data_IF_306380604315
#
_entry.id   IF_306380604315
#
_cell.length_a   1.000
_cell.length_b   1.000
_cell.length_c   1.000
_cell.angle_alpha   90.00
_cell.angle_beta   90.00
_cell.angle_gamma   90.00
#
_symmetry.space_group_name_H-M   'P 1'
#
loop_
_entity.id
_entity.type
_entity.pdbx_description
1 polymer ?
#
# COMPACT_ATOMS: atom_id res chain seq x y z
N UNK A 1 13.56 27.22 -5.01
CA UNK A 1 13.41 27.46 -3.45
C UNK A 1 14.91 26.86 -2.71
N UNK A 2 15.21 27.24 -1.32
CA UNK A 2 16.40 27.01 -0.55
C UNK A 2 16.57 25.61 0.20
N UNK A 3 17.60 24.98 0.17
CA UNK A 3 18.08 23.92 0.68
C UNK A 3 16.94 23.40 1.74
N UNK A 4 17.17 24.01 3.13
CA UNK A 4 15.66 24.26 3.86
C UNK A 4 14.69 24.44 3.44
N UNK A 5 14.26 25.39 2.54
CA UNK A 5 12.90 25.50 2.55
C UNK A 5 12.28 24.29 1.70
N UNK A 6 13.19 23.58 0.78
CA UNK A 6 12.80 22.05 0.31
C UNK A 6 12.63 20.80 1.07
N UNK A 7 13.58 20.67 2.05
CA UNK A 7 13.38 20.21 3.41
C UNK A 7 12.49 20.15 4.20
N UNK A 8 12.07 21.54 4.22
CA UNK A 8 10.35 21.86 5.32
C UNK A 8 9.12 20.96 4.29
N UNK A 9 9.55 21.46 3.26
CA UNK A 9 8.23 20.89 2.00
C UNK A 9 8.01 19.60 1.78
N UNK A 10 9.25 18.69 1.62
CA UNK A 10 9.44 17.48 1.51
C UNK A 10 8.88 16.95 2.97
N UNK A 11 9.29 17.43 3.85
CA UNK A 11 8.91 16.68 5.56
C UNK A 11 7.29 16.95 5.28
N UNK A 12 7.10 18.28 5.11
CA UNK A 12 5.46 18.44 5.46
C UNK A 12 4.41 17.92 4.38
N UNK A 13 4.86 17.47 3.16
CA UNK A 13 4.22 16.41 2.41
C UNK A 13 4.17 15.26 2.61
N UNK A 14 5.37 14.87 3.08
CA UNK A 14 5.47 13.40 4.00
C UNK A 14 4.81 12.94 4.76
N UNK A 15 4.82 13.75 5.94
CA UNK A 15 4.01 13.83 7.09
C UNK A 15 2.57 13.92 6.59
N UNK A 16 2.08 14.67 6.12
CA UNK A 16 0.16 14.66 5.33
C UNK A 16 0.15 13.51 5.11
N UNK A 17 1.07 12.45 4.34
CA UNK A 17 0.79 11.39 3.24
C UNK A 17 0.71 10.85 4.35
N UNK A 18 1.44 10.46 5.37
CA UNK A 18 1.45 9.17 5.93
C UNK A 18 0.39 9.08 7.05
N UNK A 19 -0.45 10.78 7.58
CA UNK A 19 -1.24 10.56 8.43
C UNK A 19 -2.66 10.40 7.61
N UNK A 20 -2.56 10.66 6.60
CA UNK A 20 -3.67 10.22 6.11
C UNK A 20 -3.62 8.77 5.43
N UNK A 21 -2.85 7.86 5.42
CA UNK A 21 -2.32 6.98 5.06
C UNK A 21 -2.87 5.58 6.34
N UNK A 22 -2.55 6.50 7.73
CA UNK A 22 -2.98 5.57 9.00
C UNK A 22 -4.71 5.87 8.94
N UNK A 23 -5.12 7.88 8.69
CA UNK A 23 -6.11 7.40 8.99
C UNK A 23 -7.51 6.69 7.87
N UNK A 24 -6.76 6.24 7.10
CA UNK A 24 -7.76 5.52 5.55
C UNK A 24 -7.45 4.17 6.15
N UNK A 25 -6.21 3.57 6.64
CA UNK A 25 -6.07 2.18 6.95
C UNK A 25 -6.82 1.60 8.26
N UNK A 26 -6.72 2.84 9.25
CA UNK A 26 -6.94 2.17 10.36
C UNK A 26 -8.63 1.29 10.68
N UNK A 27 -8.51 0.19 10.93
CA UNK A 27 -9.64 -0.59 10.84
C UNK A 27 -10.88 0.08 12.23
N UNK A 28 -10.42 0.65 13.13
CA UNK A 28 -11.03 1.46 13.94
C UNK A 28 -11.50 2.62 13.68
N UNK A 29 -11.04 3.05 12.66
CA UNK A 29 -12.16 4.63 12.14
C UNK A 29 -13.18 3.95 11.68
N UNK A 30 -14.30 4.35 11.84
CA UNK A 30 -15.64 4.19 11.07
C UNK A 30 -15.93 5.22 9.99
N UNK A 31 -14.79 5.95 9.31
CA UNK A 31 -15.12 6.64 8.63
C UNK A 31 -14.33 6.26 7.21
N UNK A 32 -13.23 5.04 7.59
CA UNK A 32 -12.62 4.08 6.76
C UNK A 32 -13.20 4.31 5.37
N UNK A 33 -12.76 4.42 4.38
CA UNK A 33 -13.34 3.71 3.06
C UNK A 33 -13.37 1.81 2.94
N UNK A 34 -14.32 1.92 2.08
CA UNK A 34 -14.50 0.46 1.81
C UNK A 34 -13.08 -0.28 1.28
N UNK A 35 -12.35 -1.42 1.56
CA UNK A 35 -11.18 -1.76 1.83
C UNK A 35 -10.56 -1.70 0.51
N UNK A 36 -11.56 -2.01 -0.95
CA UNK A 36 -11.01 -1.94 -2.24
C UNK A 36 -11.07 -0.38 -2.74
N UNK A 37 -11.72 0.52 -1.81
CA UNK A 37 -11.63 1.54 -2.66
C UNK A 37 -9.94 2.37 -1.46
N UNK A 38 -9.90 1.86 -0.87
CA UNK A 38 -8.10 2.73 0.11
C UNK A 38 -7.33 2.80 -1.03
N UNK A 39 -6.83 2.19 -1.69
CA UNK A 39 -5.89 2.76 -2.92
C UNK A 39 -6.20 3.64 -3.69
N UNK A 40 -7.73 3.88 -3.89
CA UNK A 40 -7.92 4.98 -4.87
C UNK A 40 -8.03 6.59 -4.11
N UNK A 41 -8.02 6.70 -2.60
CA UNK A 41 -7.98 7.19 -1.43
C UNK A 41 -6.59 8.40 -1.89
N UNK A 42 -6.11 7.32 -1.40
CA UNK A 42 -4.66 7.53 -1.47
C UNK A 42 -3.63 7.93 -2.71
N UNK A 43 -4.14 7.08 -4.15
CA UNK A 43 -3.63 7.46 -4.99
C UNK A 43 -4.23 9.48 -5.31
N UNK A 44 -4.97 9.44 -4.80
CA UNK A 44 -6.08 10.93 -4.97
C UNK A 44 -5.32 11.54 -4.03
N UNK A 45 -5.03 11.50 -2.49
CA UNK A 45 -4.30 12.28 -2.05
C UNK A 45 -2.85 12.23 -2.46
N UNK A 46 -2.16 11.51 -3.28
CA UNK A 46 -0.79 11.57 -3.71
C UNK A 46 -0.79 12.67 -4.69
N UNK A 47 -2.34 12.54 -5.62
CA UNK A 47 -2.11 13.32 -6.97
C UNK A 47 -2.77 15.22 -6.23
N UNK A 48 -2.94 14.70 -5.28
CA UNK A 48 -3.58 16.59 -4.80
C UNK A 48 -2.28 17.06 -4.20
N UNK A 49 -1.33 16.36 -3.17
CA UNK A 49 -0.36 16.49 -2.71
C UNK A 49 0.92 16.63 -4.23
N UNK A 50 1.02 15.92 -4.61
CA UNK A 50 1.55 16.40 -6.38
C UNK A 50 1.61 17.79 -6.30
N UNK A 51 -0.02 18.13 -7.18
CA UNK A 51 -0.35 19.31 -7.68
C UNK A 51 -0.12 20.48 -7.12
N UNK A 52 0.18 20.28 -5.36
CA UNK A 52 0.44 21.41 -4.74
C UNK A 52 2.13 21.65 -4.56
N UNK A 53 3.06 20.56 -4.21
CA UNK A 53 4.16 20.53 -3.75
C UNK A 53 5.26 20.04 -5.15
N UNK A 54 4.88 20.02 -6.08
CA UNK A 54 5.68 19.66 -7.80
C UNK A 54 5.96 20.78 -8.03
N UNK A 55 5.26 21.94 -8.33
CA UNK A 55 6.19 22.98 -8.77
C UNK A 55 7.43 23.67 -7.60
N UNK A 56 7.49 23.12 -6.14
CA UNK A 56 8.22 23.90 -5.21
C UNK A 56 9.17 22.85 -5.34
N UNK A 57 9.38 21.57 -5.45
CA UNK A 57 9.95 20.24 -4.72
C UNK A 57 10.17 19.04 -5.86
N UNK A 58 9.42 18.98 -6.75
CA UNK A 58 8.98 17.43 -7.44
C UNK A 58 8.49 16.82 -6.65
N UNK A 59 7.74 16.96 -5.57
CA UNK A 59 7.32 16.29 -4.88
C UNK A 59 7.78 14.55 -4.27
N UNK A 60 8.99 14.62 -3.68
CA UNK A 60 9.47 13.43 -3.72
C UNK A 60 8.96 12.92 -3.15
N UNK A 61 8.65 12.98 -1.85
CA UNK A 61 7.74 12.20 -0.80
C UNK A 61 8.10 10.83 -0.21
N UNK A 62 9.28 10.07 -0.68
CA UNK A 62 9.77 8.84 -0.83
C UNK A 62 11.26 8.50 -1.08
N UNK A 63 12.12 8.39 -0.33
CA UNK A 63 13.55 7.69 -0.93
C UNK A 63 13.63 7.08 -1.96
N UNK A 64 12.93 5.74 -2.20
CA UNK A 64 13.26 5.17 -3.29
C UNK A 64 13.00 6.13 -4.51
N UNK A 65 11.53 6.08 -4.63
CA UNK A 65 11.06 7.01 -6.01
C UNK A 65 11.99 8.00 -6.37
N UNK A 66 13.19 8.85 -5.49
CA UNK A 66 14.00 9.82 -5.66
C UNK A 66 15.38 9.04 -6.13
N UNK A 67 15.87 8.38 -5.05
CA UNK A 67 17.40 7.51 -5.30
C UNK A 67 17.15 7.13 -6.36
N UNK A 68 16.55 5.73 -6.37
CA UNK A 68 16.92 4.31 -7.69
C UNK A 68 17.05 5.66 -8.81
N UNK A 69 16.03 6.13 -9.46
CA UNK A 69 16.29 6.36 -10.64
C UNK A 69 17.16 7.86 -10.88
N UNK A 70 17.41 8.19 -10.10
CA UNK A 70 19.30 9.39 -9.86
C UNK A 70 20.22 8.07 -9.55
N UNK A 71 20.40 6.76 -9.07
CA UNK A 71 21.64 6.17 -9.01
C UNK A 71 21.55 5.50 -10.81
N UNK A 72 20.74 5.24 -11.39
CA UNK A 72 20.55 4.91 -12.93
C UNK A 72 21.23 6.11 -13.61
N UNK A 73 20.85 7.24 -13.51
CA UNK A 73 20.78 8.36 -13.98
C UNK A 73 22.35 8.38 -13.81
N UNK A 74 23.17 8.72 -13.02
CA UNK A 74 24.67 8.60 -12.47
C UNK A 74 24.90 7.82 -13.16
N UNK A 75 24.98 6.37 -13.38
CA UNK A 75 25.39 4.95 -13.69
C UNK A 75 25.14 5.56 -15.59
N UNK A 76 24.27 6.25 -15.78
CA UNK A 76 24.28 6.63 -17.64
C UNK A 76 24.90 7.64 -17.80
N UNK A 77 25.53 8.02 -17.04
CA UNK A 77 26.95 9.59 -17.39
C UNK A 77 26.19 10.67 -17.23
N UNK A 78 25.10 10.95 -16.36
CA UNK A 78 24.19 12.29 -16.68
C UNK A 78 25.10 13.08 -15.44
N UNK A 79 26.20 12.39 -14.58
CA UNK A 79 27.30 13.37 -13.73
C UNK A 79 26.08 14.08 -12.97
N UNK A 80 26.84 15.17 -12.11
CA UNK A 80 26.61 15.84 -11.10
C UNK A 80 25.46 16.23 -11.36
N UNK A 81 24.42 16.17 -11.98
CA UNK A 81 23.07 16.39 -12.06
C UNK A 81 22.14 15.43 -11.07
N UNK A 82 22.61 14.26 -11.79
CA UNK A 82 22.21 13.24 -11.29
C UNK A 82 22.55 13.38 -9.40
N UNK A 83 24.08 13.07 -9.27
CA UNK A 83 24.44 12.99 -8.13
C UNK A 83 25.52 14.08 -7.55
N UNK A 84 25.75 14.82 -7.01
CA UNK A 84 24.88 15.23 -5.43
C UNK A 84 23.36 15.90 -6.02
N UNK A 85 23.63 16.25 -7.47
CA UNK A 85 21.75 16.96 -7.88
C UNK A 85 22.50 18.70 -7.57
N UNK A 86 21.47 19.30 -7.86
CA UNK A 86 21.61 20.80 -8.00
C UNK A 86 21.47 21.26 -6.43
N UNK A 87 22.82 22.05 -6.61
CA UNK A 87 22.75 22.41 -5.09
C UNK A 87 23.14 21.76 -3.96
N UNK A 88 24.01 20.22 -4.71
CA UNK A 88 24.40 19.29 -3.89
C UNK A 88 22.83 19.05 -2.53
N UNK A 89 21.71 18.93 -3.09
CA UNK A 89 20.40 18.79 -2.45
C UNK A 89 19.48 17.24 -2.61
N UNK A 90 20.63 16.53 -3.06
CA UNK A 90 19.95 14.72 -3.41
C UNK A 90 19.31 14.69 -2.06
N UNK A 91 20.50 14.55 -1.05
CA UNK A 91 20.02 14.25 0.20
C UNK A 91 18.47 14.49 1.08
N UNK A 92 18.41 16.00 0.85
CA UNK A 92 16.86 16.32 1.13
C UNK A 92 15.93 15.31 0.65
N UNK A 93 15.53 14.86 0.16
CA UNK A 93 14.69 13.68 -0.45
C UNK A 93 14.62 12.30 0.15
N UNK A 94 15.71 11.94 0.59
CA UNK A 94 16.09 10.78 1.87
C UNK A 94 16.09 11.33 3.33
N UNK A 95 16.26 12.21 3.77
CA UNK A 95 16.21 12.79 5.13
C UNK A 95 14.85 13.58 5.30
N UNK A 96 14.83 14.18 4.65
CA UNK A 96 13.08 14.86 4.90
C UNK A 96 11.82 13.85 4.96
N UNK A 97 11.95 13.49 4.18
CA UNK A 97 10.83 12.16 4.04
C UNK A 97 10.74 11.15 5.35
N UNK A 98 12.09 10.68 5.77
CA UNK A 98 12.61 9.69 7.12
C UNK A 98 12.08 10.86 8.46
N UNK A 99 12.44 11.95 8.34
CA UNK A 99 11.70 12.69 9.41
C UNK A 99 10.15 13.39 9.40
N UNK A 100 9.65 13.14 8.19
CA UNK A 100 8.45 13.59 7.96
C UNK A 100 7.60 12.47 8.22
N UNK A 101 7.28 11.17 7.81
CA UNK A 101 6.31 10.53 8.32
C UNK A 101 6.36 10.15 9.69
N UNK A 102 7.59 9.83 10.60
CA UNK A 102 6.74 9.78 12.42
C UNK A 102 6.42 10.82 11.97
N UNK A 103 6.35 11.93 12.03
CA UNK A 103 5.91 13.03 12.75
C UNK A 103 4.30 13.14 12.21
N UNK A 104 4.01 12.53 10.66
CA UNK A 104 2.57 12.58 10.07
C UNK A 104 2.02 11.03 11.16
N UNK A 105 2.93 10.44 11.25
CA UNK A 105 2.44 9.46 12.74
C UNK A 105 2.29 9.63 14.05
N UNK A 106 2.75 10.36 14.23
CA UNK A 106 2.67 10.76 15.59
C UNK A 106 1.72 12.05 15.81
N UNK A 107 1.46 12.65 14.40
CA UNK A 107 0.26 13.24 14.56
C UNK A 107 -0.90 12.72 14.20
N UNK A 108 -0.82 11.64 14.24
CA UNK A 108 -2.45 10.87 13.87
C UNK A 108 -2.56 9.96 15.32
N UNK A 109 -1.35 9.56 15.47
CA UNK A 109 -1.95 9.19 17.22
C UNK A 109 -2.35 9.96 17.98
N UNK A 110 -1.91 10.85 18.31
CA UNK A 110 -2.21 11.99 19.33
C UNK A 110 -3.72 12.69 18.67
N UNK A 111 -3.78 12.98 17.44
CA UNK A 111 -5.54 13.74 16.94
C UNK A 111 -6.06 12.70 16.84
N UNK A 112 -6.38 11.64 16.22
CA UNK A 112 -7.25 11.02 16.03
C UNK A 112 -7.64 9.54 16.66
N UNK A 113 -6.22 8.89 16.59
CA UNK A 113 -6.44 7.66 17.51
C UNK A 113 -7.40 7.42 18.71
N UNK A 114 -6.52 8.69 20.00
CA UNK A 114 -7.47 8.28 21.13
C UNK A 114 -8.87 8.46 21.19
N UNK A 115 -9.78 8.53 19.57
CA UNK A 115 -11.36 9.09 19.64
C UNK A 115 -11.71 7.90 18.92
N UNK A 116 -11.11 6.80 18.63
CA UNK A 116 -11.19 5.69 18.08
C UNK A 116 -11.63 4.26 19.25
N UNK A 117 -12.99 3.69 18.94
CA UNK A 117 -13.30 2.86 19.77
C UNK A 117 -11.94 1.83 20.21
N UNK A 118 -12.03 0.98 20.94
CA UNK A 118 -11.13 0.44 21.43
C UNK A 118 -11.17 -1.30 20.57
N UNK A 119 -10.08 -1.57 19.79
CA UNK A 119 -10.02 -3.19 19.83
C UNK A 119 -10.50 -4.09 20.84
N UNK A 120 -11.58 -4.73 20.52
CA UNK A 120 -12.08 -5.96 21.61
C UNK A 120 -10.90 -6.73 21.08
N UNK A 121 -9.94 -7.10 21.63
CA UNK A 121 -8.73 -7.80 21.72
C UNK A 121 -9.00 -9.05 21.86
N UNK A 122 -9.44 -10.06 20.54
CA UNK A 122 -9.47 -11.41 20.88
C UNK A 122 -7.59 -11.88 20.71
N UNK A 123 -7.64 -12.60 21.66
CA UNK A 123 -6.14 -12.70 21.88
C UNK A 123 -5.22 -13.42 20.79
N UNK A 124 -4.29 -12.79 20.73
CA UNK A 124 -3.35 -13.10 19.37
C UNK A 124 -2.65 -14.31 19.50
N UNK A 125 -3.31 -15.35 18.89
CA UNK A 125 -2.22 -16.53 18.83
C UNK A 125 -0.75 -16.70 18.85
N UNK A 126 -0.25 -16.78 19.98
CA UNK A 126 1.10 -16.78 19.83
C UNK A 126 1.33 -18.34 18.78
N UNK A 127 1.43 -18.27 17.56
CA UNK A 127 2.33 -19.23 16.83
C UNK A 127 1.77 -18.64 15.32
N UNK A 128 1.85 -17.76 14.41
CA UNK A 128 1.79 -17.92 13.22
C UNK A 128 3.14 -18.88 12.49
N UNK A 129 2.96 -20.05 12.39
CA UNK A 129 4.32 -21.05 11.43
C UNK A 129 4.32 -20.32 10.21
N UNK A 130 5.57 -19.80 10.25
CA UNK A 130 5.99 -19.16 9.27
C UNK A 130 5.64 -19.70 7.58
N UNK A 131 5.83 -21.36 7.87
CA UNK A 131 5.05 -21.77 6.47
C UNK A 131 3.90 -22.02 6.11
N UNK A 132 3.12 -21.62 6.71
CA UNK A 132 1.89 -21.71 6.46
C UNK A 132 1.04 -20.83 5.36
N UNK A 133 1.51 -19.65 5.97
CA UNK A 133 0.83 -18.12 5.17
C UNK A 133 1.73 -17.56 3.92
N UNK A 134 2.70 -18.81 3.22
CA UNK A 134 3.09 -18.77 1.81
C UNK A 134 1.70 -19.27 0.75
N UNK A 135 1.03 -20.42 1.40
CA UNK A 135 0.00 -20.82 0.62
C UNK A 135 -1.34 -19.77 0.57
N UNK A 136 -1.31 -19.53 1.79
CA UNK A 136 -2.79 -17.68 1.46
C UNK A 136 -2.19 -17.17 0.88
N UNK A 137 -1.12 -16.80 0.75
CA UNK A 137 -0.83 -15.64 -0.78
C UNK A 137 -0.85 -15.61 -1.74
N UNK A 138 -0.40 -17.14 -1.96
CA UNK A 138 -0.65 -17.90 -3.42
C UNK A 138 -2.31 -18.16 -3.77
N UNK A 139 -3.12 -18.54 -2.83
CA UNK A 139 -4.37 -18.30 -2.49
C UNK A 139 -5.11 -17.25 -3.30
N UNK A 140 -4.54 -16.22 -2.99
CA UNK A 140 -5.20 -14.33 -3.18
C UNK A 140 -4.37 -13.97 -4.50
N UNK A 141 -3.50 -14.50 -5.15
CA UNK A 141 -2.47 -14.52 -6.61
C UNK A 141 -4.23 -15.20 -7.24
N UNK A 142 -3.85 -16.51 -7.00
CA UNK A 142 -4.87 -17.47 -7.81
C UNK A 142 -6.61 -17.33 -7.38
N UNK A 143 -7.02 -16.27 -6.16
CA UNK A 143 -8.36 -15.88 -6.29
C UNK A 143 -8.35 -14.30 -7.57
N UNK A 144 -7.34 -13.64 -7.69
CA UNK A 144 -7.13 -12.56 -8.60
C UNK A 144 -7.60 -13.44 -10.22
N UNK A 145 -6.40 -14.81 -10.47
CA UNK A 145 -7.21 -15.03 -11.72
C UNK A 145 -8.29 -15.62 -11.81
N UNK A 146 -8.74 -16.45 -10.82
CA UNK A 146 -10.17 -17.05 -10.59
C UNK A 146 -11.04 -15.55 -10.94
N UNK A 147 -10.87 -14.96 -10.23
CA UNK A 147 -12.15 -13.57 -10.56
C UNK A 147 -12.34 -13.47 -12.05
N UNK A 148 -10.98 -13.29 -12.85
CA UNK A 148 -11.30 -13.12 -14.44
C UNK A 148 -12.46 -14.22 -14.89
N UNK A 149 -12.28 -15.15 -14.08
CA UNK A 149 -12.85 -16.26 -14.97
C UNK A 149 -14.55 -16.31 -14.30
N UNK A 150 -14.85 -16.21 -13.53
CA UNK A 150 -15.87 -15.63 -12.44
C UNK A 150 -17.31 -14.70 -13.10
N UNK A 151 -16.25 -13.83 -13.86
CA UNK A 151 -16.97 -12.77 -14.77
C UNK A 151 -17.11 -13.06 -15.97
N UNK A 152 -16.63 -14.38 -16.44
CA UNK A 152 -17.45 -15.12 -17.66
C UNK A 152 -18.75 -15.53 -17.70
N UNK A 153 -19.18 -16.13 -16.04
CA UNK A 153 -20.25 -16.91 -15.42
C UNK A 153 -21.42 -16.06 -14.64
N UNK A 154 -21.21 -14.38 -14.75
CA UNK A 154 -22.49 -13.68 -15.00
C UNK A 154 -22.88 -12.95 -15.57
N UNK A 155 -23.33 -12.95 -16.65
CA UNK A 155 -24.58 -12.11 -17.22
C UNK A 155 -25.39 -10.90 -16.35
N UNK A 156 -24.89 -10.03 -16.48
CA UNK A 156 -25.67 -8.95 -15.68
C UNK A 156 -27.96 -8.91 -16.03
N UNK A 157 -28.51 -10.12 -15.75
CA UNK A 157 -29.81 -9.60 -15.85
C UNK A 157 -30.70 -11.14 -15.96
N UNK A 158 -30.55 -11.40 -14.49
CA UNK A 158 -31.60 -12.03 -14.66
C UNK A 158 -32.25 -12.18 -13.05
N UNK A 159 -33.22 -11.63 -12.44
CA UNK A 159 -33.52 -11.79 -11.33
C UNK A 159 -34.84 -13.44 -11.63
N UNK A 160 -34.14 -14.34 -10.61
CA UNK A 160 -34.89 -15.69 -10.10
C UNK A 160 -33.79 -16.10 -8.80
N UNK A 161 -34.26 -16.34 -8.08
CA UNK A 161 -34.11 -17.72 -6.92
C UNK A 161 -32.68 -18.07 -6.52
N UNK A 162 -33.14 -18.10 -5.40
CA UNK A 162 -32.09 -18.65 -4.20
C UNK A 162 -31.94 -20.26 -4.69
N UNK A 163 -30.30 -20.44 -5.16
CA UNK A 163 -30.36 -22.00 -5.05
C UNK A 163 -28.74 -21.80 -4.58
N UNK A 164 -28.34 -22.59 -3.70
CA UNK A 164 -27.30 -22.84 -2.52
C UNK A 164 -26.28 -23.66 -3.45
N UNK A 165 -24.62 -23.05 -3.20
CA UNK A 165 -23.76 -24.19 -3.71
C UNK A 165 -23.51 -24.69 -2.48
N UNK A 166 -24.19 -25.89 -2.78
CA UNK A 166 -23.63 -27.10 -1.71
C UNK A 166 -21.95 -27.53 -2.45
N UNK A 167 -21.51 -27.09 -2.11
CA UNK A 167 -19.92 -27.74 -2.78
C UNK A 167 -18.80 -27.86 -1.48
N UNK A 168 -18.58 -29.23 -1.47
CA UNK A 168 -17.89 -30.33 -0.73
C UNK A 168 -16.19 -29.41 -0.68
N UNK A 169 -15.78 -29.43 0.47
CA UNK A 169 -13.97 -29.07 1.15
C UNK A 169 -13.99 -30.43 0.57
N UNK A 170 -13.45 -30.84 -0.73
CA UNK A 170 -12.62 -31.95 -0.73
C UNK A 170 -10.92 -31.45 -0.67
N UNK A 171 -10.10 -31.88 -0.04
CA UNK A 171 -8.50 -31.19 0.52
C UNK A 171 -7.63 -31.74 -0.30
N UNK A 172 -6.71 -31.20 -0.61
CA UNK A 172 -4.98 -31.07 -0.87
C UNK A 172 -4.75 -32.02 -0.32
N UNK A 173 -4.42 -33.07 -1.33
CA UNK A 173 -3.24 -34.29 -1.15
C UNK A 173 -3.52 -35.21 0.13
N UNK A 174 -3.82 -36.57 -1.06
CA UNK A 174 -2.54 -37.63 -0.83
C UNK A 174 -2.71 -38.61 -2.09
N UNK A 175 -1.49 -39.37 -2.36
CA UNK A 175 -1.12 -39.22 -3.93
C UNK A 175 -1.86 -41.51 -3.59
N UNK A 176 -2.22 -41.94 -4.80
CA UNK A 176 -2.46 -43.02 -5.11
C UNK A 176 -2.80 -43.36 -6.87
N UNK A 177 -1.70 -43.87 -7.39
CA UNK A 177 -1.51 -44.68 -8.55
C UNK A 177 -2.72 -44.61 -8.95
N UNK A 178 -2.89 -44.40 -10.61
CA UNK A 178 -3.88 -44.92 -11.98
C UNK A 178 -3.94 -46.20 -11.92
N UNK A 179 -5.21 -46.44 -11.39
CA UNK A 179 -5.53 -48.02 -11.74
C UNK A 179 -6.68 -47.60 -13.50
N UNK A 180 -6.14 -48.19 -14.28
CA UNK A 180 -6.76 -48.23 -15.31
C UNK A 180 -7.77 -49.20 -15.46
N UNK A 181 -8.97 -48.77 -15.46
CA UNK A 181 -10.29 -50.23 -15.11
C UNK A 181 -10.70 -50.26 -16.73
N UNK A 182 -10.85 -51.06 -17.01
CA UNK A 182 -11.66 -51.93 -18.64
C UNK A 182 -11.56 -51.10 -19.80
#
# INVERSE_FOLDING_TARGET
VTVGGAFGVEALGTGILMFLILALTDERNPARPSPGMVPFFIGFAVAVLISLFAPLTQAGFNPARDFGPRLIAAAAGWGHVAIPGVRNGFWVYIVAPLAGAPIGALCYDIAIRPGLPATSTSPVPKKMDVVGSWCADQALVQMLVREACAQCCYPPDAGLGYAGCNGKREGCGEGTSVDVAA
#
